data_IF_945071839837
#
_entry.id   IF_945071839837
#
_cell.length_a   1.000
_cell.length_b   1.000
_cell.length_c   1.000
_cell.angle_alpha   90.00
_cell.angle_beta   90.00
_cell.angle_gamma   90.00
#
_symmetry.space_group_name_H-M   'P 1'
#
loop_
_entity.id
_entity.type
_entity.pdbx_description
1 polymer ?
#
# COMPACT_ATOMS: atom_id res chain seq x y z
N UNK A 1 30.32 -6.88 34.40
CA UNK A 1 29.48 -5.90 35.16
C UNK A 1 28.76 -4.57 33.91
N UNK A 2 29.43 -4.10 33.35
CA UNK A 2 29.21 -3.16 32.18
C UNK A 2 27.56 -3.61 31.61
N UNK A 3 27.77 -4.69 30.86
CA UNK A 3 26.56 -4.94 30.33
C UNK A 3 25.09 -4.95 31.34
N UNK A 4 25.21 -5.29 32.43
CA UNK A 4 23.89 -5.29 33.13
C UNK A 4 23.86 -3.88 33.59
N UNK A 5 24.61 -2.68 33.95
CA UNK A 5 24.14 -1.42 34.13
C UNK A 5 23.74 -1.12 32.92
N UNK A 6 24.18 -0.58 31.32
CA UNK A 6 23.65 -0.24 30.66
C UNK A 6 22.26 -0.95 30.75
N UNK A 7 21.96 -2.50 30.87
CA UNK A 7 20.50 -2.69 30.44
C UNK A 7 19.40 -2.14 31.55
N UNK A 8 20.00 -2.10 32.80
CA UNK A 8 19.28 -1.08 33.88
C UNK A 8 18.73 0.11 33.26
N UNK A 9 19.99 0.52 32.81
CA UNK A 9 19.78 2.11 32.73
C UNK A 9 18.74 2.24 30.88
N UNK A 10 18.85 1.76 30.14
CA UNK A 10 18.44 1.55 29.10
C UNK A 10 16.61 1.18 29.71
N UNK A 11 16.03 0.34 30.77
CA UNK A 11 15.00 0.04 30.59
C UNK A 11 14.16 1.06 31.67
N UNK A 12 14.76 1.77 32.46
CA UNK A 12 14.53 3.05 33.06
C UNK A 12 14.21 4.21 31.83
N UNK A 13 14.64 3.89 31.21
CA UNK A 13 14.62 5.10 29.61
C UNK A 13 13.35 4.56 28.86
N UNK A 14 13.04 3.44 28.92
CA UNK A 14 12.13 2.57 28.05
C UNK A 14 11.04 3.23 28.57
N UNK A 15 10.79 2.72 30.09
CA UNK A 15 9.63 3.18 31.34
C UNK A 15 9.37 4.56 30.99
N UNK A 16 10.34 5.28 31.26
CA UNK A 16 10.22 6.75 31.53
C UNK A 16 9.90 7.38 29.75
N UNK A 17 10.11 7.07 28.49
CA UNK A 17 9.45 7.18 27.19
C UNK A 17 7.75 6.37 27.33
N UNK A 18 7.48 5.30 27.92
CA UNK A 18 6.19 4.47 27.86
C UNK A 18 4.96 5.41 28.60
N UNK A 19 5.86 5.95 29.65
CA UNK A 19 5.02 6.84 30.81
C UNK A 19 4.51 8.04 29.95
N UNK A 20 5.19 8.46 29.33
CA UNK A 20 5.41 10.01 28.29
C UNK A 20 4.57 10.03 27.33
N UNK A 21 4.53 8.64 26.52
CA UNK A 21 3.69 7.87 24.98
C UNK A 21 2.22 8.01 26.30
N UNK A 22 2.15 7.43 27.24
CA UNK A 22 0.58 7.38 27.71
C UNK A 22 -0.10 8.65 28.02
N UNK A 23 1.01 9.35 28.65
CA UNK A 23 0.74 10.70 28.56
C UNK A 23 -0.02 11.37 27.72
N UNK A 24 0.57 11.98 26.32
CA UNK A 24 0.28 12.06 25.27
C UNK A 24 -1.12 11.46 24.58
N UNK A 25 -0.88 9.79 24.39
CA UNK A 25 -2.43 9.65 24.17
C UNK A 25 -3.43 9.73 24.85
N UNK A 26 -3.74 9.50 25.95
CA UNK A 26 -4.45 10.15 27.07
C UNK A 26 -5.13 11.88 27.14
N UNK A 27 -4.11 12.66 27.48
CA UNK A 27 -4.65 14.23 27.19
C UNK A 27 -5.14 14.36 26.18
N UNK A 28 -4.90 13.65 24.85
CA UNK A 28 -5.29 14.20 23.10
C UNK A 28 -6.57 13.22 22.53
N UNK A 29 -6.86 12.23 23.14
CA UNK A 29 -7.78 11.47 23.09
C UNK A 29 -7.28 10.53 21.88
N UNK A 30 -5.60 10.45 21.34
CA UNK A 30 -5.83 9.75 20.23
C UNK A 30 -5.19 8.27 20.43
N UNK A 31 -5.07 7.25 19.62
CA UNK A 31 -4.85 5.89 19.84
C UNK A 31 -2.94 5.87 19.29
N UNK A 32 -2.52 4.82 20.23
CA UNK A 32 -0.85 4.67 19.75
C UNK A 32 -0.35 4.61 17.79
N UNK A 33 -0.99 4.03 17.56
CA UNK A 33 -1.02 3.81 15.95
C UNK A 33 -1.18 5.30 15.39
N UNK A 34 -2.23 6.21 15.79
CA UNK A 34 -2.34 7.61 15.07
C UNK A 34 -0.98 8.76 15.65
N UNK A 35 -0.91 7.96 17.04
CA UNK A 35 0.69 8.86 17.26
C UNK A 35 1.77 8.72 16.42
N UNK A 36 2.16 7.77 16.43
CA UNK A 36 2.92 7.00 14.94
C UNK A 36 3.17 7.25 14.00
N UNK A 37 1.71 7.96 13.45
CA UNK A 37 0.85 8.01 12.04
C UNK A 37 1.71 10.36 12.48
N UNK A 38 1.58 10.37 13.16
CA UNK A 38 1.59 12.12 12.85
C UNK A 38 3.11 12.27 13.47
N UNK A 39 3.82 11.03 14.05
CA UNK A 39 5.78 10.95 14.34
C UNK A 39 6.12 10.93 13.04
N UNK A 40 5.84 9.98 11.99
CA UNK A 40 6.65 9.46 10.99
C UNK A 40 6.36 11.16 10.41
N UNK A 41 5.31 11.63 10.00
CA UNK A 41 4.85 12.80 9.21
C UNK A 41 5.74 13.85 9.55
N UNK A 42 6.05 13.58 10.92
CA UNK A 42 7.31 14.76 11.27
C UNK A 42 8.34 14.59 10.63
N UNK A 43 8.79 13.15 10.76
CA UNK A 43 9.97 13.17 9.92
C UNK A 43 10.43 13.00 9.18
N UNK A 44 8.81 13.68 7.99
CA UNK A 44 9.30 13.49 6.71
C UNK A 44 9.46 11.61 6.09
N UNK A 45 9.49 11.40 6.82
CA UNK A 45 8.92 9.42 6.19
C UNK A 45 7.53 9.44 6.20
N UNK A 46 8.20 9.34 4.48
CA UNK A 46 6.43 8.92 3.62
C UNK A 46 6.18 7.94 4.31
N UNK A 47 4.79 7.77 4.85
CA UNK A 47 4.19 5.86 5.45
C UNK A 47 4.50 5.52 4.14
N UNK A 48 5.18 4.46 3.53
CA UNK A 48 5.24 3.37 2.97
C UNK A 48 3.97 2.81 2.83
N UNK A 49 2.46 2.95 2.42
CA UNK A 49 1.32 2.76 2.27
C UNK A 49 1.60 1.40 1.30
N UNK A 50 1.46 0.43 1.70
CA UNK A 50 1.40 -0.90 0.61
C UNK A 50 -0.26 -1.72 0.83
N UNK A 51 -0.03 -2.72 -0.49
CA UNK A 51 -1.40 -3.04 -0.71
C UNK A 51 -0.95 -4.41 -0.90
N UNK A 52 -1.54 -5.03 -0.61
CA UNK A 52 -1.48 -6.81 -0.93
C UNK A 52 -2.22 -7.12 -2.03
N UNK A 53 -1.32 -8.00 -3.05
CA UNK A 53 -1.17 -8.55 -4.20
C UNK A 53 -2.64 -9.10 -4.67
N UNK A 54 -2.83 -9.35 -3.31
CA UNK A 54 -4.29 -10.56 -3.94
C UNK A 54 -5.55 -9.34 -4.00
N UNK A 55 -6.00 -8.74 -4.04
CA UNK A 55 -6.70 -7.86 -4.39
C UNK A 55 -6.67 -7.86 -5.60
N UNK A 56 -5.61 -7.74 -6.30
CA UNK A 56 -6.09 -7.54 -7.81
C UNK A 56 -6.29 -8.73 -8.56
N UNK A 57 -6.59 -9.53 -7.95
CA UNK A 57 -7.07 -11.66 -8.22
C UNK A 57 -8.65 -11.25 -8.92
N UNK A 58 -9.56 -10.20 -8.15
CA UNK A 58 -10.61 -10.04 -8.88
C UNK A 58 -10.75 -9.54 -9.85
N UNK A 59 -11.12 -9.82 -11.31
CA UNK A 59 -11.59 -9.93 -12.43
C UNK A 59 -12.54 -9.04 -12.94
N UNK A 60 -13.28 -9.07 -12.16
CA UNK A 60 -14.58 -7.81 -12.14
C UNK A 60 -14.19 -6.78 -12.09
N UNK A 61 -12.77 -6.66 -11.82
CA UNK A 61 -12.42 -4.69 -11.02
C UNK A 61 -10.92 -4.75 -11.99
N UNK A 62 -11.05 -3.43 -12.69
CA UNK A 62 -9.86 -2.74 -12.63
C UNK A 62 -8.86 -2.69 -11.94
N UNK A 63 -7.57 -2.53 -12.17
CA UNK A 63 -6.32 -2.23 -11.05
C UNK A 63 -6.38 -1.18 -10.52
N UNK A 64 -7.15 0.58 -10.83
CA UNK A 64 -7.60 1.28 -9.70
C UNK A 64 -8.78 1.40 -9.15
N UNK A 65 -9.64 0.16 -9.90
CA UNK A 65 -11.21 -0.03 -9.20
C UNK A 65 -10.44 -0.84 -7.71
N UNK A 66 -10.00 -2.02 -7.77
CA UNK A 66 -9.38 -2.85 -7.07
C UNK A 66 -8.78 -2.07 -5.98
N UNK A 67 -7.57 -1.34 -6.21
CA UNK A 67 -6.76 -0.42 -5.81
C UNK A 67 -7.46 0.51 -4.74
N UNK A 68 -8.43 1.38 -5.40
CA UNK A 68 -9.17 2.53 -4.58
C UNK A 68 -10.31 1.77 -3.50
N UNK A 69 -10.76 1.07 -4.18
CA UNK A 69 -11.81 0.27 -2.82
C UNK A 69 -11.28 -0.50 -1.79
N UNK A 70 -10.28 -0.87 -1.72
CA UNK A 70 -9.00 -1.82 -0.53
C UNK A 70 -8.71 -0.54 0.15
N UNK A 71 -8.14 0.60 -0.41
CA UNK A 71 -7.74 1.89 0.21
C UNK A 71 -8.68 2.52 1.08
N UNK A 72 -9.81 2.59 0.59
CA UNK A 72 -11.08 3.43 1.12
C UNK A 72 -11.81 2.68 2.60
N UNK A 73 -11.96 0.91 2.15
CA UNK A 73 -13.30 0.02 2.67
C UNK A 73 -12.10 -0.35 3.89
N UNK A 74 -10.50 -1.10 3.26
CA UNK A 74 -9.85 -1.32 5.04
C UNK A 74 -8.97 -0.51 5.41
N UNK A 75 -8.42 0.29 4.81
CA UNK A 75 -7.35 1.69 5.22
C UNK A 75 -8.55 2.77 5.66
N UNK A 76 -9.39 2.87 5.41
CA UNK A 76 -10.57 4.31 5.68
C UNK A 76 -10.08 5.68 5.04
N UNK A 77 -9.54 5.58 4.37
CA UNK A 77 -8.95 6.72 3.63
C UNK A 77 -9.83 7.78 2.80
N UNK A 78 -9.79 8.93 3.10
CA UNK A 78 -10.58 10.24 2.89
C UNK A 78 -10.12 10.19 0.70
N UNK A 79 -10.76 9.88 0.20
CA UNK A 79 -11.16 10.05 -1.26
C UNK A 79 -9.36 11.00 -1.95
N UNK A 80 -9.45 12.79 -1.20
CA UNK A 80 -8.41 13.38 -1.07
C UNK A 80 -7.16 12.71 -0.82
N UNK A 81 -7.24 11.45 0.34
CA UNK A 81 -6.05 10.85 0.38
C UNK A 81 -5.57 10.23 -0.39
N UNK A 82 -6.56 9.29 -0.85
CA UNK A 82 -5.91 8.33 -2.27
C UNK A 82 -5.70 8.85 -3.52
N UNK A 83 -6.27 10.07 -3.59
CA UNK A 83 -5.61 11.20 -4.94
C UNK A 83 -4.62 11.67 -4.75
N UNK A 84 -3.96 11.75 -3.63
CA UNK A 84 -2.76 11.94 -3.26
C UNK A 84 -2.18 11.16 -3.49
N UNK A 85 -1.82 10.28 -2.67
CA UNK A 85 -1.22 8.52 -2.18
C UNK A 85 -0.76 7.95 -4.10
N UNK A 86 -2.21 8.19 -5.14
CA UNK A 86 -2.25 7.70 -6.26
C UNK A 86 -1.78 8.78 -7.48
N UNK A 87 -1.67 10.25 -6.98
CA UNK A 87 -1.04 11.47 -7.85
C UNK A 87 -2.23 11.49 -8.96
N UNK A 88 -3.50 10.86 -8.74
CA UNK A 88 -4.29 11.11 -9.32
C UNK A 88 -5.38 12.25 -9.31
N UNK A 89 -6.56 12.83 -9.94
CA UNK A 89 -7.45 13.61 -9.86
C UNK A 89 -8.57 12.95 -8.59
N UNK A 90 -9.02 14.12 -7.75
CA UNK A 90 -10.42 13.55 -6.90
C UNK A 90 -11.19 13.09 -7.43
N UNK A 91 -12.04 13.41 -8.67
CA UNK A 91 -13.16 12.90 -9.25
C UNK A 91 -12.87 11.78 -10.28
N UNK A 92 -11.63 11.36 -10.63
CA UNK A 92 -11.28 9.85 -11.03
C UNK A 92 -11.29 8.91 -9.41
N UNK A 93 -10.86 9.08 -8.44
CA UNK A 93 -10.71 8.46 -7.37
C UNK A 93 -12.41 8.44 -7.05
N UNK A 94 -12.77 9.26 -6.75
CA UNK A 94 -14.36 9.20 -6.37
C UNK A 94 -15.05 7.85 -7.90
N UNK A 95 -15.13 8.48 -8.91
CA UNK A 95 -15.85 7.67 -9.67
C UNK A 95 -15.50 6.32 -10.05
N UNK A 96 -14.06 6.21 -9.86
CA UNK A 96 -13.00 4.60 -10.09
C UNK A 96 -14.06 3.66 -8.76
N UNK A 97 -14.12 4.53 -7.60
CA UNK A 97 -14.55 3.66 -6.34
C UNK A 97 -16.02 3.48 -6.56
N UNK A 98 -17.13 4.46 -7.04
CA UNK A 98 -18.74 4.26 -7.42
C UNK A 98 -19.00 3.14 -7.95
N UNK A 99 -17.65 3.33 -9.35
CA UNK A 99 -17.60 1.92 -10.24
C UNK A 99 -17.56 0.27 -9.63
N UNK A 100 -16.38 0.58 -8.67
CA UNK A 100 -15.70 -1.04 -8.26
C UNK A 100 -17.23 -0.98 -7.32
N UNK A 101 -17.97 -0.64 -6.47
CA UNK A 101 -19.01 -0.51 -5.66
C UNK A 101 -19.64 -1.33 -6.46
N UNK A 102 -20.29 -0.51 -7.75
CA UNK A 102 -21.42 -1.24 -8.37
C UNK A 102 -20.88 -2.82 -9.07
N UNK A 103 -19.87 -2.98 -9.50
CA UNK A 103 -19.59 -4.49 -9.92
C UNK A 103 -19.33 -5.45 -8.49
N UNK A 104 -18.72 -4.84 -7.71
CA UNK A 104 -18.38 -5.71 -6.55
C UNK A 104 -19.04 -5.26 -5.20
N UNK A 105 -20.10 -5.68 -4.61
CA UNK A 105 -20.72 -4.95 -3.83
C UNK A 105 -19.97 -5.44 -1.81
N UNK A 106 -19.14 -6.73 -2.11
CA UNK A 106 -18.88 -7.20 -1.15
C UNK A 106 -17.40 -6.93 -0.75
N UNK A 107 -16.64 -7.02 0.11
CA UNK A 107 -15.00 -6.16 0.56
C UNK A 107 -14.52 -6.93 0.02
N UNK A 108 -13.12 -6.87 -0.77
CA UNK A 108 -12.37 -7.88 -1.06
C UNK A 108 -11.37 -8.43 -0.36
N UNK A 109 -11.54 -9.55 -0.34
CA UNK A 109 -10.80 -10.86 0.63
C UNK A 109 -8.77 -10.73 0.48
N UNK A 110 -8.39 -10.47 2.17
CA UNK A 110 -7.02 -10.31 2.13
C UNK A 110 -6.70 -11.60 2.73
N UNK A 111 -5.33 -12.36 1.72
CA UNK A 111 -4.98 -13.84 2.36
C UNK A 111 -3.53 -13.29 3.32
N UNK A 112 -3.22 -13.18 4.65
CA UNK A 112 -2.24 -13.34 4.92
C UNK A 112 -1.07 -13.19 4.50
N UNK A 113 -0.69 -14.74 3.77
CA UNK A 113 0.49 -14.99 2.86
C UNK A 113 0.47 -13.99 1.37
N UNK A 114 -0.26 -13.31 1.39
CA UNK A 114 0.31 -12.09 0.19
C UNK A 114 1.35 -11.58 0.15
N UNK A 115 1.61 -10.96 -1.09
CA UNK A 115 3.04 -10.33 -1.63
C UNK A 115 2.28 -8.78 -1.19
N UNK A 116 3.05 -8.01 -0.22
CA UNK A 116 2.72 -6.57 -0.21
C UNK A 116 3.46 -5.96 -0.90
N UNK A 117 3.11 -4.38 -1.69
CA UNK A 117 2.72 -4.09 -2.75
C UNK A 117 3.38 -2.39 -2.14
N UNK A 118 4.29 -1.78 -2.23
CA UNK A 118 4.13 -0.51 -1.95
C UNK A 118 3.64 0.24 -3.24
N UNK A 119 2.51 1.28 -2.33
CA UNK A 119 1.73 1.99 -3.68
C UNK A 119 2.49 3.14 -4.21
N UNK A 120 3.60 3.16 -4.25
CA UNK A 120 4.53 4.52 -4.86
C UNK A 120 4.67 3.79 -6.00
N UNK A 121 4.57 2.61 -6.50
CA UNK A 121 4.71 2.16 -8.01
C UNK A 121 3.67 2.43 -9.14
N UNK A 122 2.46 3.14 -8.52
CA UNK A 122 1.50 3.49 -8.71
C UNK A 122 1.36 5.10 -9.41
N UNK A 123 2.48 5.31 -8.84
CA UNK A 123 2.24 6.93 -9.04
C UNK A 123 2.78 7.78 -10.04
N UNK A 124 3.68 6.53 -10.83
CA UNK A 124 4.07 7.15 -11.97
C UNK A 124 2.59 7.11 -13.55
N UNK A 125 3.00 8.41 -13.97
CA UNK A 125 1.74 8.35 -15.29
C UNK A 125 2.05 8.33 -16.33
N UNK A 126 3.94 8.07 -16.80
CA UNK A 126 4.18 7.50 -17.88
C UNK A 126 3.36 5.44 -17.99
N UNK A 127 3.34 4.99 -16.83
CA UNK A 127 3.19 3.82 -17.05
C UNK A 127 1.53 3.76 -17.13
N UNK A 128 0.82 2.26 -17.10
CA UNK A 128 -0.14 1.97 -16.93
C UNK A 128 -0.38 1.37 -15.30
N UNK A 129 -1.20 0.95 -14.78
CA UNK A 129 -1.43 0.31 -13.53
C UNK A 129 -0.74 -1.06 -13.52
N UNK A 130 -1.22 -1.72 -14.50
CA UNK A 130 -0.66 -3.31 -14.50
C UNK A 130 0.09 -3.28 -15.42
N UNK A 131 0.95 -2.04 -16.08
CA UNK A 131 2.35 -2.20 -16.42
C UNK A 131 3.48 -1.75 -15.41
N UNK A 132 2.70 -0.74 -13.76
CA UNK A 132 3.80 -0.30 -13.22
C UNK A 132 3.93 -2.18 -12.54
N UNK A 133 2.77 -2.77 -12.19
CA UNK A 133 2.32 -4.11 -11.08
C UNK A 133 3.24 -4.75 -11.51
N UNK A 134 3.02 -5.24 -13.06
CA UNK A 134 3.72 -6.29 -13.75
C UNK A 134 5.28 -6.20 -13.49
N UNK A 135 5.92 -5.02 -13.67
CA UNK A 135 7.41 -4.47 -14.04
C UNK A 135 8.21 -4.21 -12.64
N UNK A 136 7.06 -4.34 -11.27
CA UNK A 136 7.67 -4.04 -9.84
C UNK A 136 7.44 -5.82 -9.45
N UNK A 137 6.78 -7.05 -9.76
CA UNK A 137 6.42 -8.30 -9.48
C UNK A 137 7.64 -9.01 -10.06
N UNK A 138 7.78 -8.47 -11.43
CA UNK A 138 8.96 -8.80 -11.95
C UNK A 138 10.48 -8.61 -11.73
N UNK A 139 11.09 -7.57 -11.81
CA UNK A 139 11.94 -7.28 -11.65
C UNK A 139 12.48 -7.30 -9.77
N UNK A 140 11.64 -6.36 -9.01
CA UNK A 140 11.71 -6.27 -7.71
C UNK A 140 11.50 -7.57 -7.17
N UNK A 141 10.62 -8.06 -7.19
CA UNK A 141 9.93 -9.29 -6.29
C UNK A 141 10.92 -10.86 -7.47
N UNK A 142 10.92 -10.54 -8.67
CA UNK A 142 11.75 -11.87 -9.52
C UNK A 142 10.85 -12.67 -10.07
N UNK A 143 9.75 -12.53 -9.94
CA UNK A 143 8.85 -13.16 -10.21
C UNK A 143 8.98 -13.69 -11.81
N UNK A 144 8.37 -15.17 -11.76
CA UNK A 144 8.33 -15.16 -13.44
C UNK A 144 7.02 -14.72 -14.15
N UNK A 145 6.98 -14.64 -15.21
CA UNK A 145 5.66 -14.57 -16.15
C UNK A 145 4.42 -15.29 -15.62
N UNK A 146 4.40 -16.70 -15.40
CA UNK A 146 3.52 -17.46 -15.09
C UNK A 146 3.17 -17.28 -13.79
N UNK A 147 4.00 -16.68 -12.82
CA UNK A 147 3.60 -16.89 -11.15
C UNK A 147 2.76 -15.16 -11.06
N UNK A 148 3.20 -14.12 -12.20
CA UNK A 148 2.63 -12.77 -11.72
C UNK A 148 0.97 -13.34 -12.36
N UNK A 149 1.31 -14.32 -13.39
CA UNK A 149 -0.44 -14.51 -14.20
C UNK A 149 -0.83 -15.47 -13.06
N UNK A 150 -0.62 -16.58 -12.47
CA UNK A 150 -1.03 -16.63 -11.40
C UNK A 150 -1.72 -16.10 -10.14
N UNK A 151 -0.99 -15.34 -9.66
CA UNK A 151 -0.72 -14.41 -8.60
C UNK A 151 -2.01 -13.26 -9.16
N UNK A 152 -2.16 -12.88 -10.22
CA UNK A 152 -3.08 -12.06 -10.72
C UNK A 152 -4.32 -12.53 -11.46
N UNK A 153 -4.67 -13.44 -11.12
CA UNK A 153 -5.63 -14.16 -11.99
C UNK A 153 -5.72 -13.52 -13.40
N UNK A 154 -4.77 -13.47 -14.31
CA UNK A 154 -4.71 -13.16 -15.76
C UNK A 154 -3.96 -14.07 -16.70
N UNK A 155 -4.30 -14.00 -18.12
CA UNK A 155 -3.62 -14.61 -18.77
C UNK A 155 -2.19 -13.88 -18.68
N UNK A 156 -0.98 -15.36 -19.40
CA UNK A 156 0.17 -14.92 -19.39
C UNK A 156 0.59 -14.41 -20.69
N UNK A 157 -0.13 -13.96 -21.99
CA UNK A 157 -0.04 -12.94 -22.51
C UNK A 157 -0.25 -11.82 -22.10
N UNK A 158 -1.22 -11.43 -21.26
CA UNK A 158 -1.27 -10.33 -21.19
C UNK A 158 -0.11 -9.65 -20.16
N UNK A 159 0.34 -10.26 -19.47
CA UNK A 159 1.29 -10.01 -18.74
C UNK A 159 2.61 -9.76 -19.40
N UNK A 160 2.63 -10.59 -20.19
CA UNK A 160 4.09 -10.61 -20.91
C UNK A 160 3.94 -9.11 -21.86
N UNK A 161 2.79 -9.18 -22.24
CA UNK A 161 2.75 -7.17 -22.84
C UNK A 161 2.86 -6.32 -22.24
N UNK A 162 2.00 -6.79 -20.97
CA UNK A 162 2.69 -5.57 -19.95
C UNK A 162 3.69 -5.16 -19.67
N UNK A 163 4.44 -6.54 -19.32
CA UNK A 163 5.95 -5.78 -18.95
C UNK A 163 6.89 -5.75 -20.08
N UNK A 164 6.18 -5.97 -21.27
CA UNK A 164 7.52 -5.38 -22.67
C UNK A 164 6.74 -4.01 -22.93
N UNK A 165 5.27 -2.94 -22.53
CA UNK A 165 5.22 -2.15 -22.45
C UNK A 165 5.89 -1.46 -21.49
N UNK A 166 5.91 -1.82 -20.25
CA UNK A 166 6.59 -0.56 -19.16
C UNK A 166 7.84 -0.64 -19.77
N UNK A 167 8.49 -2.33 -20.13
CA UNK A 167 10.08 -1.69 -20.27
C UNK A 167 10.19 -0.82 -21.38
N UNK A 168 9.75 -0.77 -22.38
CA UNK A 168 9.78 0.04 -23.43
C UNK A 168 9.74 2.02 -23.15
N UNK A 169 8.80 1.91 -22.13
CA UNK A 169 8.33 3.28 -21.58
C UNK A 169 9.50 3.67 -20.65
N UNK A 170 10.06 2.81 -19.96
CA UNK A 170 11.35 3.19 -18.99
C UNK A 170 12.46 3.20 -19.91
N UNK A 171 12.85 3.46 -21.12
CA UNK A 171 13.88 3.20 -21.45
C UNK A 171 14.12 4.43 -22.76
N UNK A 172 12.29 5.03 -22.73
CA UNK A 172 12.47 6.67 -23.67
C UNK A 172 12.47 7.48 -22.05
#
# INVERSE_FOLDING_TARGET
MKEKTLAKELDKEIDAINTFVQTVLEKNDISFSKLVEILRQKRGEKTIVKVPCCIFKERSLGILEALTKYLKEELDLGYNEIASLLNRDYRVIWRTYSNAGKKLKKRLAVDKKTIWIPISIFTDKKLGLLESLTKYLREDIEMTNYQIASALNRDNRTIWTSYSRAKKKSNE
#
